data_IF_547467507321
#
_entry.id   IF_547467507321
#
_cell.length_a   1.000
_cell.length_b   1.000
_cell.length_c   1.000
_cell.angle_alpha   90.00
_cell.angle_beta   90.00
_cell.angle_gamma   90.00
#
_symmetry.space_group_name_H-M   'P 1'
#
loop_
_entity.id
_entity.type
_entity.pdbx_description
1 polymer ?
#
# COMPACT_ATOMS: atom_id res chain seq x y z
N UNK A 1 22.39 79.05 7.50
CA UNK A 1 23.62 77.67 7.64
C UNK A 1 22.09 76.70 8.52
N UNK A 2 21.75 76.86 9.81
CA UNK A 2 21.04 76.22 10.32
C UNK A 2 19.85 75.11 9.68
N UNK A 3 19.23 76.21 9.47
CA UNK A 3 17.81 75.86 8.04
C UNK A 3 18.43 75.26 7.37
N UNK A 4 19.48 75.15 6.74
CA UNK A 4 19.94 74.09 5.69
C UNK A 4 20.10 72.86 6.00
N UNK A 5 21.01 72.61 6.99
CA UNK A 5 21.17 71.41 7.79
C UNK A 5 20.03 70.67 8.23
N UNK A 6 18.88 71.42 8.71
CA UNK A 6 17.38 70.85 9.74
C UNK A 6 16.91 70.47 8.09
N UNK A 7 16.89 71.18 7.21
CA UNK A 7 15.95 70.60 5.77
C UNK A 7 17.24 69.36 5.24
N UNK A 8 18.28 68.98 4.87
CA UNK A 8 18.85 67.72 4.71
C UNK A 8 18.69 66.67 5.66
N UNK A 9 18.58 66.68 7.02
CA UNK A 9 18.59 66.05 8.11
C UNK A 9 17.14 65.36 7.79
N UNK A 10 15.90 66.23 7.46
CA UNK A 10 14.95 65.65 7.25
C UNK A 10 14.45 64.88 5.98
N UNK A 11 15.65 65.27 5.11
CA UNK A 11 15.62 64.24 3.85
C UNK A 11 16.05 63.03 3.83
N UNK A 12 16.88 62.97 4.64
CA UNK A 12 17.91 61.90 4.55
C UNK A 12 16.85 60.93 5.61
N UNK A 13 16.28 61.43 6.81
CA UNK A 13 15.69 60.59 7.35
C UNK A 13 14.16 59.71 6.36
N UNK A 14 13.50 60.67 5.93
CA UNK A 14 12.77 60.85 4.94
C UNK A 14 13.06 59.76 3.49
N UNK A 15 14.17 59.54 3.20
CA UNK A 15 15.13 58.53 2.49
C UNK A 15 15.22 57.44 3.23
N UNK A 16 15.68 57.10 4.14
CA UNK A 16 15.74 56.10 4.97
C UNK A 16 14.58 55.38 5.71
N UNK A 17 13.07 56.03 5.87
CA UNK A 17 11.63 55.86 5.81
C UNK A 17 11.39 55.18 4.53
N UNK A 18 11.83 55.43 4.02
CA UNK A 18 11.32 55.29 2.31
C UNK A 18 11.93 53.38 2.09
N UNK A 19 13.02 53.93 2.28
CA UNK A 19 14.26 52.79 2.07
C UNK A 19 13.68 51.29 3.09
N UNK A 20 13.25 51.64 4.64
CA UNK A 20 12.90 50.72 5.40
C UNK A 20 11.75 50.30 4.83
N UNK A 21 10.48 50.97 4.79
CA UNK A 21 9.00 50.54 4.06
C UNK A 21 9.22 50.01 2.25
N UNK A 22 10.63 50.03 1.74
CA UNK A 22 10.55 49.21 0.53
C UNK A 22 11.37 48.31 0.38
N UNK A 23 12.17 48.30 2.06
CA UNK A 23 12.62 46.50 2.20
C UNK A 23 11.68 46.12 2.82
N UNK A 24 11.18 46.46 3.75
CA UNK A 24 10.18 45.73 4.62
C UNK A 24 8.55 45.01 3.46
N UNK A 25 8.70 45.96 2.60
CA UNK A 25 7.56 45.41 1.84
C UNK A 25 7.91 44.30 0.38
N UNK A 26 9.05 43.94 0.47
CA UNK A 26 9.64 43.22 -0.38
C UNK A 26 10.31 42.09 0.31
N UNK A 27 9.70 42.17 1.57
CA UNK A 27 10.15 41.39 2.69
C UNK A 27 9.10 39.89 3.39
N UNK A 28 7.63 41.40 2.67
CA UNK A 28 5.99 40.78 2.75
C UNK A 28 5.83 39.75 1.89
N UNK A 29 6.71 38.77 1.90
CA UNK A 29 6.17 37.72 0.56
C UNK A 29 4.96 37.63 0.86
N UNK A 30 4.35 37.70 -0.42
CA UNK A 30 2.79 36.93 -0.79
C UNK A 30 2.33 35.98 0.25
N UNK A 31 1.41 36.30 0.89
CA UNK A 31 1.54 34.95 1.86
C UNK A 31 1.46 33.26 1.13
N UNK A 32 2.28 32.63 1.81
CA UNK A 32 3.19 31.45 1.26
C UNK A 32 1.70 30.67 1.67
N UNK A 33 1.22 30.26 0.00
CA UNK A 33 0.09 28.60 -0.22
C UNK A 33 0.09 28.20 0.98
N UNK A 34 -0.81 27.77 1.58
CA UNK A 34 -0.41 26.86 2.66
C UNK A 34 0.64 26.19 2.19
N UNK A 35 1.63 25.70 1.99
CA UNK A 35 2.22 24.55 1.65
C UNK A 35 2.18 23.38 2.65
N UNK A 36 1.09 22.99 2.48
CA UNK A 36 1.06 21.25 3.24
C UNK A 36 0.40 20.39 2.38
N UNK A 37 0.72 19.86 1.77
CA UNK A 37 0.15 18.57 1.79
C UNK A 37 -0.64 16.97 2.25
N UNK A 38 -1.75 17.04 1.96
CA UNK A 38 -2.26 16.10 3.03
C UNK A 38 -2.39 14.57 2.54
N UNK A 39 -2.13 13.75 3.07
CA UNK A 39 -2.04 12.00 3.06
C UNK A 39 -2.84 11.31 3.61
N UNK A 40 -3.43 10.10 2.85
CA UNK A 40 -4.45 9.61 4.13
C UNK A 40 -3.87 8.19 3.38
N UNK A 41 -3.15 7.44 4.38
CA UNK A 41 -2.62 6.65 3.91
C UNK A 41 -2.45 5.44 5.14
N UNK A 42 -2.35 4.55 5.04
CA UNK A 42 -1.90 2.75 6.19
C UNK A 42 -1.07 3.39 7.05
N UNK A 43 -1.84 3.00 8.31
CA UNK A 43 -1.14 3.14 9.64
C UNK A 43 0.87 2.85 9.56
N UNK A 44 1.57 3.33 9.38
CA UNK A 44 3.04 2.67 9.55
C UNK A 44 3.36 2.78 8.64
N UNK A 45 2.54 3.47 7.01
CA UNK A 45 3.12 3.00 5.74
C UNK A 45 4.12 3.98 5.49
N UNK A 46 4.81 5.31 6.39
CA UNK A 46 5.17 5.98 5.64
C UNK A 46 6.48 6.29 7.20
N UNK A 47 8.09 5.67 6.93
CA UNK A 47 8.67 6.10 8.18
C UNK A 47 8.82 7.73 8.56
N UNK A 48 9.03 8.14 9.51
CA UNK A 48 9.14 9.50 10.28
C UNK A 48 10.01 9.99 9.19
N UNK A 49 11.05 9.68 9.06
CA UNK A 49 12.25 9.90 8.61
C UNK A 49 12.13 10.50 7.15
N UNK A 50 11.31 10.01 6.21
CA UNK A 50 10.82 9.57 4.92
C UNK A 50 10.46 11.17 4.67
N UNK A 51 9.27 11.59 5.43
CA UNK A 51 8.15 12.30 5.40
C UNK A 51 9.40 13.19 5.71
N UNK A 52 10.07 13.83 6.87
CA UNK A 52 11.14 14.87 7.41
C UNK A 52 12.16 15.58 6.04
N UNK A 53 12.55 14.24 5.71
CA UNK A 53 13.72 14.38 4.39
C UNK A 53 12.66 15.10 3.66
N UNK A 54 11.46 14.77 3.03
CA UNK A 54 10.63 15.09 2.11
C UNK A 54 10.49 16.93 2.07
N UNK A 55 10.12 17.35 4.02
CA UNK A 55 9.83 18.62 4.20
C UNK A 55 10.68 19.54 4.28
N UNK A 56 11.99 18.93 4.76
CA UNK A 56 13.85 19.64 4.47
C UNK A 56 13.70 20.00 3.16
N UNK A 57 13.92 18.61 2.19
CA UNK A 57 13.98 19.15 0.55
C UNK A 57 13.46 20.04 0.37
N UNK A 58 12.32 20.36 0.40
CA UNK A 58 10.99 21.14 -0.23
C UNK A 58 9.74 22.32 0.40
N UNK A 59 10.63 22.35 1.63
CA UNK A 59 9.76 23.27 2.65
C UNK A 59 8.34 22.98 2.73
N UNK A 60 7.24 21.84 2.37
CA UNK A 60 5.95 21.53 2.10
C UNK A 60 6.45 20.96 3.21
N UNK A 61 5.26 20.85 4.05
CA UNK A 61 4.37 20.02 5.33
C UNK A 61 3.55 19.25 4.82
N UNK A 62 3.74 17.94 5.57
CA UNK A 62 3.07 16.79 5.04
C UNK A 62 1.73 17.06 6.63
N UNK A 63 0.76 16.79 6.22
CA UNK A 63 -0.05 16.35 6.98
C UNK A 63 -0.66 15.18 7.01
N UNK A 64 -0.34 13.84 7.81
CA UNK A 64 -0.67 12.51 7.88
C UNK A 64 -1.67 12.25 8.58
N UNK A 65 -2.90 11.68 7.48
CA UNK A 65 -4.13 11.28 8.33
C UNK A 65 -4.16 9.35 7.89
N UNK A 66 -4.27 8.68 8.42
CA UNK A 66 -4.15 7.39 8.46
C UNK A 66 -5.34 6.40 8.78
N UNK A 67 -5.37 5.03 8.14
CA UNK A 67 -7.20 4.41 8.33
C UNK A 67 -6.41 3.06 8.20
N UNK A 68 -7.46 2.05 8.58
CA UNK A 68 -6.86 0.55 8.51
C UNK A 68 -7.88 -0.50 7.70
N UNK A 69 -8.52 0.13 6.81
CA UNK A 69 -8.94 -0.44 5.62
C UNK A 69 -9.42 0.20 4.65
N UNK A 70 -9.34 -0.23 3.13
CA UNK A 70 -10.00 0.34 2.17
C UNK A 70 -10.97 0.46 2.25
N UNK A 71 -11.97 0.13 3.17
CA UNK A 71 -13.37 0.33 3.68
C UNK A 71 -13.59 1.68 4.26
N UNK A 72 -12.87 2.09 4.90
CA UNK A 72 -12.76 3.41 5.82
C UNK A 72 -12.37 4.09 5.17
N UNK A 73 -11.01 3.98 4.17
CA UNK A 73 -10.67 4.83 3.30
C UNK A 73 -12.04 5.80 2.04
N UNK A 74 -12.57 4.73 1.35
CA UNK A 74 -13.67 4.96 0.50
C UNK A 74 -14.63 5.76 1.76
N UNK A 75 -15.39 5.24 2.60
CA UNK A 75 -16.42 5.87 3.11
C UNK A 75 -16.03 7.42 3.75
N UNK A 76 -14.20 7.87 3.67
CA UNK A 76 -14.25 8.68 4.72
C UNK A 76 -14.65 9.63 3.43
N UNK A 77 -13.91 9.41 2.01
CA UNK A 77 -13.70 10.10 0.93
C UNK A 77 -15.03 10.43 0.56
N UNK A 78 -15.92 9.31 0.14
CA UNK A 78 -17.59 9.37 -0.03
C UNK A 78 -17.73 10.64 0.89
N UNK A 79 -17.74 10.83 2.17
CA UNK A 79 -18.33 11.43 3.21
C UNK A 79 -18.21 13.08 2.81
N UNK A 80 -16.83 12.89 2.29
CA UNK A 80 -16.07 14.33 2.05
C UNK A 80 -15.80 14.88 0.56
N UNK A 81 -16.54 13.81 -0.23
CA UNK A 81 -16.36 14.32 -1.71
C UNK A 81 -14.64 14.58 -1.85
N UNK A 82 -13.72 13.41 -1.53
CA UNK A 82 -12.16 13.27 -1.34
C UNK A 82 -12.07 15.19 -1.07
N UNK A 83 -12.91 15.69 -0.25
CA UNK A 83 -11.96 16.69 0.44
C UNK A 83 -11.29 17.09 1.28
N UNK A 84 -10.07 17.76 1.54
CA UNK A 84 -9.16 17.24 3.02
C UNK A 84 -8.08 16.28 2.49
N UNK A 85 -8.07 16.15 1.46
CA UNK A 85 -7.03 14.90 1.03
C UNK A 85 -6.68 15.64 -0.63
N UNK A 86 -4.84 15.44 -0.95
CA UNK A 86 -4.38 15.41 -1.95
C UNK A 86 -4.01 14.01 -2.24
N UNK A 87 -3.56 13.24 -1.73
CA UNK A 87 -2.95 12.11 -1.84
C UNK A 87 -3.39 10.99 -1.40
N UNK A 88 -3.79 9.35 -2.07
CA UNK A 88 -4.49 8.73 -0.96
C UNK A 88 -3.46 7.21 -1.55
N UNK A 89 -3.40 6.61 -0.83
CA UNK A 89 -2.82 4.90 -1.15
C UNK A 89 -3.61 3.81 -1.23
N UNK A 90 -4.80 3.82 -2.18
CA UNK A 90 -5.43 2.47 -1.82
C UNK A 90 -5.18 1.06 -2.63
N UNK A 91 -5.56 0.32 -2.15
CA UNK A 91 -5.15 -1.04 -2.47
C UNK A 91 -5.92 -1.46 -4.06
N UNK A 92 -5.95 -2.12 -4.82
CA UNK A 92 -6.19 -2.80 -6.03
C UNK A 92 -7.36 -2.25 -6.01
N UNK A 93 -8.10 -3.46 -5.28
CA UNK A 93 -9.49 -3.40 -4.88
C UNK A 93 -10.04 -1.98 -4.63
N UNK A 94 -9.70 -1.73 -3.60
CA UNK A 94 -10.62 -0.22 -3.24
C UNK A 94 -10.30 0.67 -4.59
N UNK A 95 -9.44 0.55 -5.25
CA UNK A 95 -8.93 1.41 -6.67
C UNK A 95 -10.32 1.16 -7.11
N UNK A 96 -10.74 -0.13 -7.64
CA UNK A 96 -12.08 -0.28 -8.71
C UNK A 96 -13.44 0.41 -7.81
N UNK A 97 -13.50 0.13 -6.53
CA UNK A 97 -14.63 1.49 -5.94
C UNK A 97 -14.71 2.77 -5.95
N UNK A 98 -13.48 2.80 -5.81
CA UNK A 98 -12.97 4.37 -5.41
C UNK A 98 -13.39 4.98 -6.68
N UNK A 99 -12.85 4.75 -7.91
CA UNK A 99 -13.28 4.92 -9.17
C UNK A 99 -14.47 4.82 -10.15
N UNK A 100 -15.49 4.07 -9.58
CA UNK A 100 -16.77 4.19 -9.58
C UNK A 100 -17.67 4.65 -8.92
N UNK A 101 -16.98 5.23 -7.55
CA UNK A 101 -17.74 6.81 -7.01
C UNK A 101 -17.00 7.42 -7.44
N UNK A 102 -16.13 7.83 -8.72
CA UNK A 102 -15.92 9.04 -8.77
C UNK A 102 -15.31 9.73 -8.37
N UNK A 103 -14.01 9.06 -7.15
CA UNK A 103 -13.95 9.94 -6.16
C UNK A 103 -12.42 10.03 -6.12
N UNK A 104 -11.59 9.94 -7.28
CA UNK A 104 -10.39 9.73 -7.91
C UNK A 104 -9.84 11.24 -9.15
N UNK A 105 -8.65 11.42 -9.02
CA UNK A 105 -8.57 12.61 -10.22
C UNK A 105 -7.74 11.66 -10.75
N UNK A 106 -7.91 11.69 -12.57
CA UNK A 106 -6.77 11.54 -12.86
C UNK A 106 -5.27 11.73 -12.95
N UNK A 107 -4.04 10.71 -13.29
CA UNK A 107 -2.59 11.35 -13.02
C UNK A 107 -2.38 11.52 -14.63
N UNK A 108 -1.66 13.24 -14.06
CA UNK A 108 -0.72 13.33 -15.55
C UNK A 108 0.86 12.78 -15.11
N UNK A 109 0.64 12.29 -16.73
CA UNK A 109 2.12 11.11 -16.48
C UNK A 109 3.00 12.24 -16.97
N UNK A 110 3.16 13.37 -17.89
CA UNK A 110 3.88 14.22 -17.29
C UNK A 110 4.74 15.02 -16.52
N UNK A 111 4.24 14.83 -15.57
CA UNK A 111 4.83 15.62 -13.90
C UNK A 111 5.43 14.29 -13.38
N UNK A 112 5.62 12.69 -14.07
CA UNK A 112 6.19 11.49 -13.65
C UNK A 112 7.34 11.74 -14.28
N UNK A 113 8.67 11.29 -13.63
CA UNK A 113 10.03 11.41 -14.39
C UNK A 113 10.37 9.64 -14.34
N UNK A 114 9.88 8.94 -13.43
CA UNK A 114 9.84 7.37 -13.31
C UNK A 114 9.38 6.00 -14.00
N UNK A 115 8.09 7.13 -14.71
CA UNK A 115 7.15 5.83 -15.05
C UNK A 115 7.59 4.68 -15.40
N UNK A 116 8.55 4.72 -16.56
CA UNK A 116 9.15 3.79 -17.33
C UNK A 116 9.79 2.84 -16.31
N UNK A 117 10.12 3.32 -15.68
CA UNK A 117 10.65 1.72 -14.38
C UNK A 117 9.95 1.31 -13.67
N UNK A 118 8.46 1.27 -13.62
CA UNK A 118 7.76 0.54 -12.92
C UNK A 118 7.51 -0.53 -13.33
N UNK A 119 7.69 -1.80 -12.34
CA UNK A 119 7.58 -3.29 -13.18
C UNK A 119 6.20 -3.52 -14.04
N UNK A 120 6.86 -3.97 -15.29
CA UNK A 120 5.63 -4.37 -16.05
C UNK A 120 4.11 -5.20 -15.41
N UNK A 121 4.64 -5.62 -15.06
CA UNK A 121 3.65 -6.93 -14.52
C UNK A 121 2.16 -6.39 -13.40
N UNK A 122 2.40 -4.91 -12.98
CA UNK A 122 1.81 -4.07 -12.21
C UNK A 122 1.37 -3.35 -12.99
N UNK A 123 1.63 -3.14 -14.33
CA UNK A 123 1.04 -1.17 -15.05
C UNK A 123 -0.32 -2.59 -15.59
N UNK A 124 -1.06 -1.56 -16.04
CA UNK A 124 -2.24 -1.41 -17.45
C UNK A 124 -3.29 -2.84 -16.69
N UNK A 125 -3.47 -2.79 -15.11
CA UNK A 125 -4.03 -3.71 -14.31
C UNK A 125 -5.87 -3.59 -14.71
N UNK A 126 -6.80 -4.50 -14.76
CA UNK A 126 -8.45 -4.25 -14.82
C UNK A 126 -9.18 -3.32 -13.84
N UNK A 127 -8.76 -3.31 -13.02
CA UNK A 127 -8.71 -2.36 -11.56
C UNK A 127 -7.99 -0.87 -12.23
N UNK A 128 -7.51 -0.17 -12.99
CA UNK A 128 -7.10 0.94 -13.89
C UNK A 128 -6.11 0.85 -14.89
N UNK A 129 -7.05 0.43 -15.73
CA UNK A 129 -6.49 -0.10 -17.10
C UNK A 129 -5.78 1.91 -17.80
N UNK A 130 -5.00 1.08 -18.58
CA UNK A 130 -3.55 2.16 -18.58
C UNK A 130 -2.96 3.45 -17.72
N UNK A 131 -3.57 2.68 -16.07
CA UNK A 131 -2.73 3.70 -15.40
C UNK A 131 -3.25 5.16 -15.08
N UNK A 132 -4.80 4.92 -14.97
CA UNK A 132 -4.98 6.68 -15.59
C UNK A 132 -5.33 7.50 -14.20
N UNK A 133 -5.47 6.54 -13.29
CA UNK A 133 -5.57 7.14 -11.75
C UNK A 133 -4.83 6.51 -10.52
N UNK A 134 -3.81 5.66 -11.19
CA UNK A 134 -3.21 5.09 -9.64
C UNK A 134 -1.44 4.80 -10.23
N UNK A 135 -0.57 5.03 -9.53
CA UNK A 135 0.10 4.57 -9.99
C UNK A 135 1.11 3.49 -8.71
N UNK A 136 1.15 2.33 -9.16
CA UNK A 136 1.52 1.45 -8.49
C UNK A 136 2.89 1.23 -7.38
N UNK A 137 2.70 1.61 -5.94
CA UNK A 137 4.16 1.95 -5.36
C UNK A 137 4.62 0.63 -4.52
N UNK A 138 4.15 -0.50 -3.87
CA UNK A 138 4.61 -1.31 -3.48
C UNK A 138 3.40 -2.54 -3.91
N UNK A 139 3.99 -3.47 -3.85
CA UNK A 139 2.98 -5.05 -3.86
C UNK A 139 3.59 -5.66 -2.94
N UNK A 140 2.85 -6.65 -3.04
CA UNK A 140 3.03 -8.14 -2.31
C UNK A 140 2.30 -8.74 -2.71
N UNK A 141 2.98 -10.43 -2.12
CA UNK A 141 2.06 -11.73 -2.92
C UNK A 141 1.90 -12.80 -1.55
N UNK A 142 0.82 -13.51 -1.59
CA UNK A 142 0.81 -14.74 -0.53
C UNK A 142 1.43 -15.71 -0.71
N UNK A 143 1.94 -16.23 0.45
CA UNK A 143 2.63 -17.68 0.68
C UNK A 143 1.86 -18.18 1.18
N UNK A 144 2.19 -19.97 1.21
CA UNK A 144 2.08 -20.65 2.23
C UNK A 144 2.88 -21.26 3.02
N UNK A 145 3.23 -21.08 4.25
CA UNK A 145 4.06 -21.41 5.38
C UNK A 145 3.80 -23.15 5.69
N UNK A 146 5.14 -23.51 6.09
CA UNK A 146 4.52 -25.41 6.38
C UNK A 146 6.48 -24.92 7.54
N UNK A 147 5.96 -25.79 8.38
CA UNK A 147 6.95 -26.14 9.36
C UNK A 147 7.95 -26.78 9.08
N UNK A 148 9.38 -26.96 8.64
CA UNK A 148 10.27 -27.58 8.18
C UNK A 148 10.32 -28.85 8.59
N UNK A 149 10.35 -29.67 9.70
CA UNK A 149 10.46 -30.47 10.09
C UNK A 149 9.02 -31.69 9.72
N UNK A 150 7.98 -30.95 9.43
CA UNK A 150 6.80 -31.38 8.52
C UNK A 150 6.96 -31.56 7.08
N UNK A 151 7.73 -30.62 6.57
CA UNK A 151 7.86 -30.71 5.27
C UNK A 151 8.36 -32.53 4.52
N UNK A 152 7.39 -33.11 3.53
CA UNK A 152 7.62 -34.35 3.52
C UNK A 152 8.55 -33.79 1.35
N UNK A 153 9.20 -34.79 1.50
CA UNK A 153 9.67 -34.60 -0.12
C UNK A 153 8.70 -34.39 -0.86
N UNK A 154 7.72 -34.92 -1.03
CA UNK A 154 6.34 -35.16 -1.94
C UNK A 154 5.39 -33.42 -1.64
N UNK A 155 5.74 -32.86 -0.67
CA UNK A 155 5.03 -31.29 -0.68
C UNK A 155 5.02 -30.98 -1.41
N UNK A 156 3.81 -30.53 -2.22
CA UNK A 156 3.14 -29.64 -3.40
C UNK A 156 2.58 -28.26 -2.47
N UNK A 157 3.31 -26.94 -2.48
CA UNK A 157 2.79 -25.95 -2.07
C UNK A 157 1.30 -25.48 -2.68
N UNK A 158 -0.10 -25.27 -2.28
CA UNK A 158 -1.10 -25.42 -2.69
C UNK A 158 -1.86 -24.81 -1.78
N UNK A 159 -2.69 -23.91 -2.63
CA UNK A 159 -4.08 -23.29 -1.40
C UNK A 159 -5.10 -24.30 -1.07
N UNK A 160 -5.05 -25.45 -1.88
CA UNK A 160 -5.61 -26.57 -1.41
C UNK A 160 -5.41 -27.20 0.53
N UNK A 161 -4.51 -27.11 0.50
CA UNK A 161 -3.85 -27.30 1.77
C UNK A 161 -3.99 -26.51 2.80
N UNK A 162 -4.90 -25.66 2.52
CA UNK A 162 -5.75 -24.56 3.30
C UNK A 162 -7.79 -25.02 3.78
N UNK A 163 -7.79 -25.69 2.64
CA UNK A 163 -9.29 -26.30 2.86
C UNK A 163 -9.26 -27.75 3.04
N UNK A 164 -8.08 -28.82 2.41
CA UNK A 164 -8.08 -30.45 2.96
C UNK A 164 -7.31 -30.30 4.40
N UNK A 165 -7.78 -31.59 4.53
CA UNK A 165 -6.52 -31.93 5.57
C UNK A 165 -7.28 -31.95 6.87
N UNK A 166 -6.46 -32.23 8.24
CA UNK A 166 -6.47 -32.11 9.32
C UNK A 166 -5.82 -31.43 10.29
N UNK A 167 -4.87 -30.49 9.93
CA UNK A 167 -4.45 -29.88 10.32
C UNK A 167 -4.85 -28.13 10.68
N UNK A 168 -4.35 -27.79 11.54
CA UNK A 168 -4.41 -26.73 12.31
C UNK A 168 -4.26 -25.31 11.00
N UNK A 169 -4.48 -24.13 10.43
CA UNK A 169 -4.82 -23.36 9.56
C UNK A 169 -4.83 -22.06 10.24
N UNK A 170 -3.68 -21.14 10.06
CA UNK A 170 -3.68 -19.50 9.68
C UNK A 170 -4.55 -19.03 8.59
N UNK A 171 -5.62 -18.24 8.91
CA UNK A 171 -6.05 -17.63 7.07
C UNK A 171 -5.90 -16.38 7.44
N UNK A 172 -6.16 -15.16 6.15
CA UNK A 172 -5.99 -14.00 6.50
C UNK A 172 -7.46 -13.50 7.11
N UNK A 173 -7.28 -12.41 7.38
CA UNK A 173 -8.46 -11.66 8.70
C UNK A 173 -9.17 -10.74 7.49
N UNK A 174 -8.90 -10.36 6.41
CA UNK A 174 -9.40 -9.89 5.51
C UNK A 174 -10.59 -10.88 5.03
N UNK A 175 -11.88 -10.44 4.59
CA UNK A 175 -12.67 -10.69 3.88
C UNK A 175 -13.00 -11.28 2.86
N UNK A 176 -12.10 -10.24 1.64
CA UNK A 176 -11.76 -10.34 0.10
C UNK A 176 -11.35 -11.16 -0.04
N UNK A 177 -9.91 -11.03 0.55
CA UNK A 177 -8.68 -12.67 0.19
C UNK A 177 -9.74 -13.72 0.79
N UNK A 178 -10.20 -13.49 1.60
CA UNK A 178 -10.66 -15.11 1.99
C UNK A 178 -11.63 -15.76 1.00
N UNK A 179 -12.33 -14.53 0.93
CA UNK A 179 -13.40 -15.17 -0.14
C UNK A 179 -12.86 -15.31 -1.30
N UNK A 180 -11.66 -14.66 -2.06
CA UNK A 180 -11.16 -14.85 -3.34
C UNK A 180 -10.13 -16.37 -3.29
N UNK A 181 -9.74 -17.09 -2.18
CA UNK A 181 -8.79 -17.89 -1.88
C UNK A 181 -10.17 -18.96 -2.27
N UNK A 182 -10.73 -19.00 -1.64
CA UNK A 182 -12.29 -20.05 -1.27
C UNK A 182 -12.50 -20.15 -2.60
N UNK A 183 -13.31 -19.24 -3.45
CA UNK A 183 -13.73 -19.12 -4.53
C UNK A 183 -12.01 -19.92 -5.93
N UNK A 184 -11.01 -19.16 -5.44
CA UNK A 184 -10.24 -19.68 -6.29
C UNK A 184 -9.92 -21.52 -6.68
N UNK A 185 -9.92 -22.02 -4.93
CA UNK A 185 -10.13 -23.30 -4.40
C UNK A 185 -11.18 -24.12 -5.22
N UNK A 186 -12.44 -23.60 -5.03
CA UNK A 186 -13.11 -24.37 -6.11
C UNK A 186 -13.60 -23.85 -7.50
N UNK A 187 -12.79 -22.68 -8.19
CA UNK A 187 -13.43 -22.70 -9.50
C UNK A 187 -12.30 -22.06 -10.28
N UNK A 188 -11.21 -22.15 -9.26
CA UNK A 188 -10.26 -21.69 -10.63
C UNK A 188 -10.60 -19.40 -10.16
N UNK A 189 -9.73 -18.66 -11.38
CA UNK A 189 -10.33 -17.71 -11.82
C UNK A 189 -11.64 -17.16 -11.47
N UNK A 190 -12.20 -16.21 -10.46
CA UNK A 190 -13.32 -16.14 -10.97
C UNK A 190 -13.24 -14.43 -11.45
N UNK A 191 -14.35 -13.64 -12.03
CA UNK A 191 -14.13 -11.88 -11.62
C UNK A 191 -15.29 -12.07 -11.03
N UNK A 192 -16.59 -12.74 -10.72
CA UNK A 192 -17.33 -12.54 -9.92
C UNK A 192 -18.07 -13.74 -9.50
N UNK A 193 -19.08 -14.01 -8.00
CA UNK A 193 -19.60 -14.71 -8.18
C UNK A 193 -21.27 -14.91 -8.17
N UNK A 194 -21.52 -15.81 -8.65
CA UNK A 194 -22.82 -16.05 -9.08
C UNK A 194 -23.68 -16.32 -6.90
N UNK A 195 -25.06 -16.09 -7.18
CA UNK A 195 -25.59 -16.76 -5.97
C UNK A 195 -25.71 -18.40 -5.53
N UNK A 196 -25.10 -19.24 -6.49
CA UNK A 196 -24.86 -20.41 -6.08
C UNK A 196 -23.67 -20.70 -5.43
N UNK A 197 -22.39 -19.89 -6.42
CA UNK A 197 -21.22 -19.64 -5.78
C UNK A 197 -20.65 -19.65 -4.63
N UNK A 198 -21.33 -18.51 -4.59
CA UNK A 198 -21.38 -17.09 -3.01
C UNK A 198 -21.87 -18.57 -2.06
N UNK A 199 -22.87 -19.27 -1.94
CA UNK A 199 -23.36 -20.14 -0.70
C UNK A 199 -22.06 -21.35 -0.45
N UNK A 200 -21.06 -21.66 -1.75
CA UNK A 200 -20.48 -22.80 -1.96
C UNK A 200 -19.08 -22.34 -1.16
N UNK A 201 -18.68 -20.60 -1.41
CA UNK A 201 -17.70 -20.53 -1.08
C UNK A 201 -17.62 -20.45 0.60
N UNK A 202 -18.91 -19.92 1.05
CA UNK A 202 -19.34 -19.84 2.38
C UNK A 202 -19.41 -21.15 3.25
N UNK A 203 -19.47 -21.78 2.51
CA UNK A 203 -20.08 -22.76 3.04
C UNK A 203 -18.70 -23.95 3.21
N UNK A 204 -17.85 -23.84 1.86
CA UNK A 204 -16.14 -24.45 2.13
C UNK A 204 -16.11 -23.68 3.27
N UNK A 205 -15.64 -21.77 3.62
CA UNK A 205 -15.39 -21.52 4.81
C UNK A 205 -15.46 -21.95 5.93
N UNK A 206 -16.90 -22.23 6.13
CA UNK A 206 -17.86 -22.47 7.44
C UNK A 206 -17.30 -23.75 8.09
N UNK A 207 -16.91 -24.45 6.73
CA UNK A 207 -16.43 -25.84 7.02
C UNK A 207 -14.68 -25.79 7.72
N UNK A 208 -14.06 -24.82 6.77
CA UNK A 208 -12.61 -24.84 6.86
C UNK A 208 -12.37 -24.32 8.07
N UNK A 209 -13.30 -23.34 8.78
CA UNK A 209 -13.45 -22.69 10.54
C UNK A 209 -13.24 -23.23 11.67
N UNK A 210 -13.53 -24.94 11.31
CA UNK A 210 -13.28 -26.08 12.95
C UNK A 210 -11.71 -26.05 12.47
N UNK A 211 -11.27 -25.66 11.80
CA UNK A 211 -9.66 -25.66 11.71
C UNK A 211 -8.66 -25.08 12.03
N UNK A 212 -9.23 -23.59 11.40
CA UNK A 212 -8.97 -21.86 11.65
C UNK A 212 -8.52 -22.08 13.11
N UNK A 213 -7.94 -21.82 13.55
CA UNK A 213 -6.74 -21.28 14.62
C UNK A 213 -7.03 -19.47 15.15
N UNK A 214 -6.91 -18.94 13.66
CA UNK A 214 -6.93 -17.48 13.72
C UNK A 214 -7.63 -17.37 12.18
N UNK A 215 -8.19 -16.19 12.04
CA UNK A 215 -8.18 -14.63 10.94
C UNK A 215 -7.12 -13.61 11.14
N UNK A 216 -5.99 -13.59 11.00
CA UNK A 216 -5.08 -12.67 11.43
C UNK A 216 -4.07 -12.64 10.67
N UNK A 217 -3.69 -11.36 10.43
CA UNK A 217 -2.66 -10.94 9.56
C UNK A 217 -1.28 -10.71 10.52
N UNK A 218 -1.64 -9.97 11.57
CA UNK A 218 -1.05 -9.48 13.16
C UNK A 218 -0.67 -10.69 13.68
N UNK A 219 -1.14 -11.62 13.95
CA UNK A 219 -0.81 -12.42 15.32
C UNK A 219 0.34 -13.79 14.41
N UNK A 220 0.00 -14.03 13.52
CA UNK A 220 0.42 -15.56 12.88
C UNK A 220 1.68 -15.71 13.19
N UNK A 221 2.93 -14.67 13.84
CA UNK A 221 4.02 -15.21 14.24
C UNK A 221 3.94 -15.53 15.62
N UNK A 222 3.29 -15.11 16.90
CA UNK A 222 3.01 -16.56 17.98
C UNK A 222 2.28 -17.59 17.84
N UNK A 223 1.37 -17.52 16.45
CA UNK A 223 0.73 -18.93 16.19
C UNK A 223 1.20 -19.54 15.66
N UNK A 224 2.22 -19.55 14.76
CA UNK A 224 3.43 -20.08 14.13
C UNK A 224 4.32 -20.61 15.21
N UNK A 225 4.90 -20.05 16.09
CA UNK A 225 6.09 -20.20 16.92
C UNK A 225 5.46 -21.39 18.09
N UNK A 226 4.04 -21.44 18.12
CA UNK A 226 3.72 -22.48 19.12
C UNK A 226 3.57 -24.01 18.50
N UNK A 227 4.00 -24.33 17.08
CA UNK A 227 4.16 -25.22 16.85
C UNK A 227 2.73 -26.20 16.25
N UNK A 228 0.98 -26.09 17.01
CA UNK A 228 0.17 -26.36 17.15
C UNK A 228 -0.41 -26.00 15.46
N UNK A 229 -0.10 -24.66 14.96
CA UNK A 229 -0.22 -24.07 13.74
C UNK A 229 0.26 -24.74 12.69
N UNK A 230 0.76 -25.99 11.68
CA UNK A 230 1.50 -26.00 10.75
C UNK A 230 2.00 -25.47 9.13
N UNK A 231 0.60 -24.74 8.88
CA UNK A 231 0.39 -24.49 8.03
C UNK A 231 -0.32 -22.63 8.22
N UNK A 232 -0.18 -21.66 7.59
CA UNK A 232 -0.39 -20.18 7.14
C UNK A 232 -0.59 -19.68 5.67
N UNK A 233 -1.64 -19.10 5.12
CA UNK A 233 -1.20 -18.26 3.99
C UNK A 233 -1.51 -16.61 4.63
N UNK A 234 -0.05 -16.08 4.20
CA UNK A 234 0.24 -14.55 4.87
C UNK A 234 1.19 -13.86 3.69
N UNK A 235 0.84 -12.91 3.85
CA UNK A 235 1.86 -11.76 3.16
C UNK A 235 3.52 -12.38 3.15
N UNK A 236 4.19 -12.53 2.22
CA UNK A 236 5.89 -12.62 2.26
C UNK A 236 6.27 -11.64 3.06
N UNK A 237 5.87 -10.58 2.98
CA UNK A 237 6.54 -9.27 3.29
C UNK A 237 6.44 -9.57 4.64
N UNK A 238 5.29 -10.13 5.44
CA UNK A 238 5.13 -10.29 7.22
C UNK A 238 6.25 -11.61 7.43
N UNK A 239 5.89 -12.96 6.61
CA UNK A 239 7.25 -13.37 6.87
C UNK A 239 8.28 -13.02 7.17
N UNK A 240 8.79 -12.29 6.39
CA UNK A 240 10.16 -11.93 6.29
C UNK A 240 10.60 -10.85 7.35
N UNK A 241 9.51 -10.00 7.28
CA UNK A 241 9.46 -8.92 8.77
C UNK A 241 10.27 -9.61 10.01
N UNK A 242 9.36 -11.32 10.06
CA UNK A 242 9.85 -11.44 11.17
C UNK A 242 10.08 -12.98 11.26
N UNK A 243 11.29 -12.93 9.98
CA UNK A 243 12.12 -13.90 9.88
C UNK A 243 12.72 -14.58 10.86
N UNK A 244 13.22 -13.69 11.76
CA UNK A 244 14.44 -14.11 12.85
C UNK A 244 14.12 -15.65 14.04
N UNK A 245 12.39 -15.06 14.33
CA UNK A 245 11.82 -15.70 14.75
C UNK A 245 11.08 -16.85 14.13
N UNK A 246 10.38 -17.20 12.94
CA UNK A 246 10.09 -17.91 12.03
C UNK A 246 11.07 -18.59 10.91
N UNK A 247 12.28 -18.53 11.57
CA UNK A 247 13.88 -19.67 10.83
C UNK A 247 13.01 -21.20 10.93
N UNK A 248 12.53 -21.65 11.90
CA UNK A 248 11.96 -22.60 11.77
C UNK A 248 10.85 -22.96 10.60
N UNK A 249 10.04 -22.29 9.91
CA UNK A 249 8.88 -22.40 9.13
C UNK A 249 9.40 -22.16 7.88
N UNK A 250 8.94 -22.76 6.46
CA UNK A 250 9.83 -22.33 5.61
C UNK A 250 8.45 -21.47 4.44
N UNK A 251 8.77 -20.43 3.41
CA UNK A 251 7.39 -20.33 3.07
C UNK A 251 7.49 -20.71 1.67
N UNK A 252 6.38 -20.88 0.90
CA UNK A 252 5.96 -21.05 -0.87
C UNK A 252 5.05 -20.13 -1.41
N UNK A 253 5.25 -20.09 -2.71
CA UNK A 253 4.17 -19.53 -3.35
C UNK A 253 3.23 -20.90 -3.86
N UNK A 254 2.16 -20.27 -3.81
CA UNK A 254 0.83 -21.19 -4.48
C UNK A 254 1.36 -22.27 -5.31
N UNK A 255 1.05 -23.36 -5.82
CA UNK A 255 1.12 -24.08 -7.40
C UNK A 255 0.05 -23.25 -8.35
N UNK A 256 -0.90 -23.02 -7.71
CA UNK A 256 -2.24 -22.55 -8.32
C UNK A 256 -2.15 -20.96 -8.93
N UNK A 257 -1.01 -20.20 -8.75
CA UNK A 257 -0.24 -19.14 -9.49
C UNK A 257 -0.15 -17.89 -7.89
N UNK A 258 0.53 -16.60 -8.47
CA UNK A 258 0.76 -15.94 -7.38
C UNK A 258 -0.63 -14.60 -7.33
N UNK A 259 -1.09 -15.26 -5.77
CA UNK A 259 -1.97 -14.04 -5.10
C UNK A 259 -1.11 -12.61 -5.26
N UNK A 260 -1.64 -11.86 -5.64
CA UNK A 260 -0.83 -10.27 -5.24
C UNK A 260 -1.76 -9.46 -4.86
N UNK A 261 -1.44 -8.67 -4.20
CA UNK A 261 -1.95 -7.31 -3.75
C UNK A 261 -1.51 -6.15 -4.45
N UNK A 262 -1.91 -5.17 -4.73
CA UNK A 262 -0.64 -3.84 -4.87
C UNK A 262 -1.20 -2.29 -4.29
N UNK A 263 -0.75 -2.26 -3.59
CA UNK A 263 -0.21 -0.51 -2.56
C UNK A 263 -0.21 0.40 -3.78
N UNK A 264 -1.17 1.06 -3.90
CA UNK A 264 -0.59 2.59 -5.13
C UNK A 264 -0.83 3.74 -4.51
N UNK A 265 -0.74 4.62 -5.23
CA UNK A 265 -0.95 6.36 -4.81
C UNK A 265 -1.71 6.69 -5.97
N UNK A 266 -2.93 7.64 -5.27
CA UNK A 266 -3.48 7.90 -6.14
C UNK A 266 -3.97 9.40 -5.78
N UNK A 267 -4.68 10.63 -6.99
CA UNK A 267 -4.79 12.20 -6.14
C UNK A 267 -6.53 11.44 -5.74
N UNK A 268 -6.53 12.27 -4.58
CA UNK A 268 -8.11 12.37 -4.29
C UNK A 268 -8.89 13.33 -5.41
N UNK A 269 -10.07 13.34 -5.27
CA UNK A 269 -10.83 13.89 -6.60
C UNK A 269 -10.73 15.48 -6.43
N UNK A 270 -10.82 15.70 -5.14
CA UNK A 270 -10.41 17.09 -4.60
C UNK A 270 -9.70 17.80 -4.48
N UNK A 271 -7.81 16.95 -4.61
CA UNK A 271 -6.66 17.43 -4.39
C UNK A 271 -6.39 18.98 -4.70
N UNK A 272 -6.28 19.86 -4.02
CA UNK A 272 -5.92 21.26 -4.15
C UNK A 272 -4.62 22.10 -4.23
N UNK A 273 -3.28 20.57 -3.77
CA UNK A 273 -2.02 20.86 -4.09
C UNK A 273 -1.40 20.00 -5.11
N UNK A 274 -1.80 19.89 -6.43
CA UNK A 274 -1.31 19.15 -7.05
C UNK A 274 0.12 19.77 -6.96
N UNK A 275 0.65 20.42 -7.43
CA UNK A 275 2.22 20.74 -7.35
C UNK A 275 3.08 19.92 -6.31
N UNK A 276 2.73 19.94 -5.38
CA UNK A 276 3.30 19.42 -4.12
C UNK A 276 3.03 17.94 -4.12
N UNK A 277 1.41 17.35 -4.89
CA UNK A 277 1.35 15.98 -4.84
C UNK A 277 2.19 15.34 -5.29
N UNK A 278 2.72 15.77 -6.92
CA UNK A 278 3.66 15.03 -7.63
C UNK A 278 5.29 15.13 -6.68
N UNK A 279 5.35 16.90 -6.56
CA UNK A 279 6.42 16.84 -6.08
C UNK A 279 7.07 15.74 -4.77
N UNK A 280 6.06 14.88 -4.18
CA UNK A 280 6.17 14.02 -2.77
C UNK A 280 6.32 12.76 -3.85
N UNK A 281 4.67 12.38 -5.21
CA UNK A 281 5.06 10.84 -6.04
C UNK A 281 6.49 11.11 -6.08
N UNK A 282 7.06 12.01 -7.28
CA UNK A 282 8.45 11.86 -7.61
C UNK A 282 9.61 11.89 -6.37
N UNK A 283 9.78 12.17 -5.03
CA UNK A 283 10.21 11.75 -3.91
C UNK A 283 10.28 10.70 -3.80
N UNK A 284 8.96 10.36 -3.29
CA UNK A 284 9.01 8.19 -2.47
C UNK A 284 9.57 7.33 -3.47
N UNK A 285 8.89 7.99 -5.19
CA UNK A 285 9.53 6.91 -6.00
C UNK A 285 11.27 7.11 -5.97
N UNK A 286 12.07 7.98 -5.75
CA UNK A 286 13.38 7.62 -5.57
C UNK A 286 13.75 6.07 -5.09
N UNK A 287 14.65 5.55 -5.85
CA UNK A 287 15.35 4.33 -5.85
C UNK A 287 15.88 4.46 -3.89
N UNK A 288 16.63 5.38 -3.83
CA UNK A 288 16.49 5.44 -1.84
C UNK A 288 15.87 5.36 -1.16
N UNK A 289 14.97 6.05 -1.43
CA UNK A 289 14.05 6.70 -0.19
C UNK A 289 12.93 5.25 -0.55
N UNK A 290 12.47 4.42 -1.86
CA UNK A 290 11.47 4.02 -1.59
C UNK A 290 12.69 2.32 -1.15
N UNK A 291 13.81 2.15 -1.24
CA UNK A 291 14.80 0.87 -0.66
C UNK A 291 14.25 1.56 1.26
N UNK A 292 14.76 2.95 1.67
CA UNK A 292 14.80 3.05 3.33
C UNK A 292 13.11 2.20 4.00
N UNK A 293 12.10 2.80 2.71
CA UNK A 293 10.59 2.32 3.08
C UNK A 293 10.96 0.60 3.27
N UNK A 294 11.35 0.20 2.23
CA UNK A 294 11.41 -1.60 2.46
C UNK A 294 12.31 -1.79 4.19
N UNK A 295 13.40 -1.35 4.23
CA UNK A 295 14.06 -1.82 5.15
C UNK A 295 13.50 -1.71 6.34
N UNK A 296 12.53 -1.26 6.29
CA UNK A 296 10.89 -0.71 7.84
C UNK A 296 10.26 -2.05 7.65
N UNK A 297 9.47 -1.70 6.23
CA UNK A 297 9.02 -2.47 5.82
C UNK A 297 8.92 -3.64 4.73
N UNK A 298 9.42 -5.10 4.62
CA UNK A 298 10.14 -5.05 3.36
C UNK A 298 8.73 -6.45 2.57
N UNK A 299 8.10 -4.99 1.87
CA UNK A 299 7.51 -5.38 0.88
C UNK A 299 7.76 -5.39 -0.54
N UNK A 300 7.66 -5.54 -1.63
CA UNK A 300 8.15 -5.44 -2.85
C UNK A 300 7.88 -4.10 -3.83
N UNK A 301 8.99 -3.74 -4.16
CA UNK A 301 9.09 -2.46 -4.63
C UNK A 301 8.41 -2.50 -5.80
N UNK A 302 7.85 -0.98 -6.70
CA UNK A 302 6.91 -1.44 -7.89
C UNK A 302 8.18 -0.92 -8.38
N UNK A 303 9.56 -0.49 -8.38
CA UNK A 303 10.49 -0.56 -8.66
C UNK A 303 11.93 -1.29 -8.60
N UNK A 304 12.06 -2.23 -9.37
CA UNK A 304 13.31 -2.98 -9.22
C UNK A 304 14.55 -2.56 -9.05
N UNK A 305 14.82 -1.34 -9.81
CA UNK A 305 15.63 -0.38 -8.91
C UNK A 305 16.17 -0.07 -8.12
N UNK A 306 15.43 -0.24 -6.96
CA UNK A 306 15.53 0.09 -5.45
C UNK A 306 15.90 -1.00 -4.83
N UNK A 307 16.08 -1.69 -5.24
CA UNK A 307 16.64 -3.25 -4.32
C UNK A 307 17.96 -3.58 -3.91
N UNK A 308 19.06 -2.34 -5.39
CA UNK A 308 20.42 -2.64 -4.62
C UNK A 308 20.44 -1.82 -3.26
N UNK A 309 19.82 -0.65 -3.10
CA UNK A 309 19.94 0.63 -2.07
C UNK A 309 19.43 -0.33 -0.62
N UNK A 310 18.90 -0.94 -0.74
CA UNK A 310 18.27 -1.71 0.86
C UNK A 310 19.38 -2.88 0.70
N UNK A 311 19.21 -2.70 2.45
CA UNK A 311 19.99 -3.44 3.40
C UNK A 311 19.26 -5.02 3.59
N UNK A 312 18.00 -5.08 3.87
CA UNK A 312 17.36 -6.00 4.30
C UNK A 312 17.27 -7.21 3.11
N UNK A 313 17.75 -6.79 1.55
CA UNK A 313 17.34 -7.85 0.87
C UNK A 313 18.55 -8.97 0.81
N UNK A 314 20.28 -8.37 1.36
CA UNK A 314 21.05 -9.29 1.60
C UNK A 314 20.84 -9.76 2.97
N UNK A 315 20.48 -9.52 3.86
CA UNK A 315 19.88 -10.50 5.01
C UNK A 315 19.13 -11.19 5.04
N UNK A 316 17.79 -11.01 4.57
CA UNK A 316 16.80 -12.11 4.42
C UNK A 316 17.35 -12.97 3.46
N UNK A 317 17.22 -14.28 3.49
CA UNK A 317 17.33 -15.98 3.18
C UNK A 317 16.40 -15.63 1.43
N UNK A 318 16.72 -15.89 0.61
CA UNK A 318 15.90 -16.08 -0.37
C UNK A 318 15.32 -14.82 -1.02
N UNK A 319 15.64 -13.82 -0.78
CA UNK A 319 14.43 -13.01 -0.87
C UNK A 319 14.43 -12.57 -2.64
N UNK A 320 15.64 -12.23 -3.09
CA UNK A 320 16.12 -12.14 -4.17
C UNK A 320 15.95 -13.19 -5.37
N UNK A 321 16.09 -14.81 -4.85
CA UNK A 321 15.86 -15.63 -5.19
C UNK A 321 14.27 -15.59 -5.73
N UNK A 322 13.57 -15.40 -4.70
CA UNK A 322 11.80 -15.45 -4.54
C UNK A 322 11.39 -14.44 -5.32
N UNK A 323 11.59 -13.50 -5.27
CA UNK A 323 11.53 -11.88 -6.32
C UNK A 323 11.57 -12.30 -7.56
N UNK A 324 12.96 -12.92 -8.03
CA UNK A 324 12.87 -13.47 -9.62
C UNK A 324 12.00 -14.32 -9.58
N UNK A 325 11.88 -15.58 -9.12
CA UNK A 325 10.96 -16.29 -9.04
C UNK A 325 9.57 -15.87 -9.42
N UNK A 326 9.07 -14.61 -8.59
CA UNK A 326 7.85 -14.22 -8.66
C UNK A 326 7.97 -13.58 -10.16
N UNK A 327 9.06 -12.71 -10.23
CA UNK A 327 8.71 -11.72 -11.21
C UNK A 327 8.57 -12.62 -12.92
N UNK A 328 9.26 -13.88 -13.03
CA UNK A 328 9.12 -14.80 -13.82
C UNK A 328 8.01 -15.40 -14.13
N UNK A 329 7.14 -15.24 -13.31
CA UNK A 329 6.08 -15.89 -13.95
C UNK A 329 5.07 -15.49 -14.48
N UNK A 330 3.82 -15.59 -14.98
CA UNK A 330 2.79 -14.92 -15.96
C UNK A 330 1.50 -15.40 -15.33
N UNK A 331 1.17 -16.27 -14.35
CA UNK A 331 -0.10 -16.48 -13.42
C UNK A 331 -0.27 -16.11 -12.52
N UNK A 332 -0.38 -14.27 -12.08
CA UNK A 332 -0.96 -13.41 -11.18
C UNK A 332 -2.31 -13.29 -11.06
N UNK A 333 -2.66 -13.25 -9.80
CA UNK A 333 -4.27 -13.17 -9.31
C UNK A 333 -3.83 -12.00 -8.42
N UNK A 334 -4.75 -10.95 -9.12
CA UNK A 334 -4.67 -9.67 -8.00
C UNK A 334 -6.08 -9.94 -6.98
N UNK A 335 -6.03 -9.60 -6.29
CA UNK A 335 -7.14 -9.27 -5.21
C UNK A 335 -8.31 -8.42 -5.61
N UNK A 336 -9.49 -8.97 -5.78
CA UNK A 336 -10.49 -7.96 -6.33
C UNK A 336 -12.17 -8.16 -5.42
N UNK A 337 -12.78 -7.52 -5.68
CA UNK A 337 -14.58 -7.62 -5.22
C UNK A 337 -14.97 -8.83 -5.64
N UNK A 338 -15.15 -10.06 -5.63
CA UNK A 338 -16.21 -11.26 -5.97
C UNK A 338 -17.88 -10.80 -5.94
N UNK A 339 -17.60 -9.88 -4.91
CA UNK A 339 -19.57 -9.81 -5.04
C UNK A 339 -19.05 -8.25 -4.09
N UNK A 340 -20.36 -7.38 -4.01
CA UNK A 340 -20.80 -6.27 -3.66
C UNK A 340 -20.21 -6.03 -2.53
N UNK A 341 -19.32 -5.10 -1.54
CA UNK A 341 -18.76 -5.06 -0.48
C UNK A 341 -19.87 -5.56 0.50
N UNK A 342 -21.08 -5.08 0.53
CA UNK A 342 -22.44 -5.59 1.37
C UNK A 342 -22.60 -7.05 1.64
N UNK A 343 -22.79 -7.31 0.52
CA UNK A 343 -22.56 -8.97 0.47
C UNK A 343 -21.41 -9.66 1.10
N UNK A 344 -20.63 -9.59 0.94
CA UNK A 344 -18.89 -9.36 1.45
C UNK A 344 -19.08 -9.82 3.18
N UNK A 345 -19.39 -8.36 3.81
CA UNK A 345 -19.68 -7.94 4.86
C UNK A 345 -20.75 -9.61 5.29
N UNK A 346 -21.70 -9.59 4.55
CA UNK A 346 -22.78 -10.40 5.69
C UNK A 346 -22.35 -11.50 5.42
N UNK A 347 -21.30 -12.05 4.02
CA UNK A 347 -20.86 -13.25 3.90
C UNK A 347 -19.90 -13.44 5.23
N UNK A 348 -19.15 -12.38 5.25
CA UNK A 348 -17.78 -12.77 6.44
C UNK A 348 -18.47 -13.37 8.12
N UNK A 349 -19.79 -12.09 7.80
CA UNK A 349 -20.44 -12.37 9.66
C UNK A 349 -21.18 -14.01 9.47
N UNK A 350 -21.64 -14.50 8.27
CA UNK A 350 -22.34 -15.62 8.68
C UNK A 350 -21.25 -16.92 8.55
N UNK A 351 -19.65 -16.83 8.01
CA UNK A 351 -18.92 -17.22 8.06
C UNK A 351 -18.11 -17.46 9.63
N UNK A 352 -17.93 -16.39 10.53
CA UNK A 352 -17.47 -16.62 11.43
C UNK A 352 -18.21 -16.27 12.66
N UNK A 353 -19.81 -16.23 12.62
CA UNK A 353 -20.75 -17.46 13.46
C UNK A 353 -21.36 -18.26 13.59
#
# INVERSE_FOLDING_TARGET
MKTFIRALYVFLISLFLLSVTYFSSATFSKPKKNNVLNLFVWGDFFPEETIREFEEETGIKINLNFYTSNEELILKLENTDGNGYDLVFPSDYGVTTLKEKNLLKPIDKSQINFFDSIEPHLLNRSFDPGNKYTIPYFWEVYGITQEKTKIKNDFVPSIKTLFEGDHKVIMTGDPVEALDFASHYLYGYKDELNKTEKKEVVKLLQKQKKRVEAYSDDRVQYMLTSEDCPVAILRVSFFWKNYSELNHVEIFLPKEGVFTTIENVALSKNAKNLDAAYKFINFVYRPEIMAYQLDMCPLFPARKDALPFTDFAETIPRYHELFDEITTRQDFYYTHYLLPQSEIRQAWVEIKN
#
